data_IF_152160312908
#
_entry.id   IF_152160312908
#
_cell.length_a   1.000
_cell.length_b   1.000
_cell.length_c   1.000
_cell.angle_alpha   90.00
_cell.angle_beta   90.00
_cell.angle_gamma   90.00
#
_symmetry.space_group_name_H-M   'P 1'
#
loop_
_entity.id
_entity.type
_entity.pdbx_description
1 polymer ?
#
# COMPACT_ATOMS: atom_id res chain seq x y z
N UNK A 1 6.35 0.04 2.27
CA UNK A 1 7.31 -0.80 3.38
C UNK A 1 7.54 -0.05 3.58
N UNK A 2 8.28 0.22 5.35
CA UNK A 2 9.06 1.32 5.58
C UNK A 2 10.70 1.48 4.83
N UNK A 3 11.33 0.46 4.57
CA UNK A 3 12.24 -0.43 3.94
C UNK A 3 12.49 0.32 2.21
N UNK A 4 11.36 0.29 1.68
CA UNK A 4 10.73 0.81 0.08
C UNK A 4 11.42 2.31 0.20
N UNK A 5 10.28 2.83 1.38
CA UNK A 5 10.27 4.39 1.51
C UNK A 5 11.71 4.96 1.54
N UNK A 6 12.58 4.22 2.43
CA UNK A 6 13.59 4.72 2.95
C UNK A 6 15.08 4.58 1.67
N UNK A 7 14.54 3.66 0.91
CA UNK A 7 15.39 3.26 -0.12
C UNK A 7 15.11 4.12 -1.21
N UNK A 8 13.58 4.92 -1.20
CA UNK A 8 13.35 5.88 -2.50
C UNK A 8 13.97 7.12 -1.76
N UNK A 9 13.73 7.63 -1.09
CA UNK A 9 14.39 8.21 0.10
C UNK A 9 15.99 8.67 -0.33
N UNK A 10 16.52 7.60 -0.60
CA UNK A 10 18.08 7.76 -0.66
C UNK A 10 18.44 7.72 -2.06
N UNK A 11 17.57 7.02 -3.09
CA UNK A 11 17.88 7.84 -4.58
C UNK A 11 17.50 8.69 -4.47
N UNK A 12 16.88 9.65 -4.06
CA UNK A 12 16.39 11.00 -4.16
C UNK A 12 17.72 11.79 -3.58
N UNK A 13 18.45 11.68 -2.54
CA UNK A 13 19.46 12.51 -1.77
C UNK A 13 20.73 12.28 -3.13
N UNK A 14 20.74 11.07 -3.50
CA UNK A 14 21.83 10.55 -4.52
C UNK A 14 21.81 11.32 -5.57
N UNK A 15 20.69 11.99 -6.31
CA UNK A 15 20.61 12.25 -7.60
C UNK A 15 21.20 13.89 -7.22
N UNK A 16 21.29 14.17 -5.73
CA UNK A 16 22.10 15.87 -5.82
C UNK A 16 21.17 17.11 -6.50
N UNK A 17 20.81 16.93 -7.99
CA UNK A 17 19.96 18.11 -8.64
C UNK A 17 19.14 17.44 -8.49
N UNK A 18 18.05 17.20 -8.02
CA UNK A 18 16.47 16.63 -8.17
C UNK A 18 15.51 18.17 -7.21
N UNK A 19 14.94 18.09 -8.32
CA UNK A 19 13.64 19.24 -7.58
C UNK A 19 12.44 18.74 -8.79
N UNK A 20 11.40 17.46 -7.66
CA UNK A 20 10.68 17.28 -8.69
C UNK A 20 9.74 15.75 -7.56
N UNK A 21 8.55 15.61 -8.19
CA UNK A 21 7.48 14.82 -7.20
C UNK A 21 7.51 13.13 -8.04
N UNK A 22 7.54 12.28 -6.83
CA UNK A 22 7.56 11.13 -6.68
C UNK A 22 6.26 10.22 -5.92
N UNK A 23 5.93 9.38 -7.16
CA UNK A 23 4.94 8.44 -6.15
C UNK A 23 5.65 7.28 -5.51
N UNK A 24 5.32 7.40 -4.27
CA UNK A 24 5.81 5.95 -3.96
C UNK A 24 4.71 5.14 -4.25
N UNK A 25 5.47 3.50 -4.22
CA UNK A 25 4.37 2.51 -4.94
C UNK A 25 5.12 1.34 -4.24
N UNK A 26 4.34 0.48 -3.90
CA UNK A 26 4.29 -1.69 -3.49
C UNK A 26 4.63 -2.04 -4.94
N UNK A 27 5.23 -3.30 -5.00
CA UNK A 27 6.39 -4.09 -5.57
C UNK A 27 4.10 -4.26 -6.74
N UNK A 28 3.51 -4.48 -6.07
CA UNK A 28 1.92 -5.11 -6.50
C UNK A 28 0.68 -4.52 -5.58
N UNK A 29 -0.32 -4.01 -5.76
CA UNK A 29 -1.46 -4.15 -5.47
C UNK A 29 -1.95 -4.94 -4.85
N UNK A 30 -3.06 -5.04 -3.99
CA UNK A 30 -3.73 -6.05 -3.33
C UNK A 30 -5.06 -5.42 -3.56
N UNK A 31 -6.29 -6.56 -3.59
CA UNK A 31 -7.49 -6.45 -3.70
C UNK A 31 -8.43 -6.36 -2.36
N UNK A 32 -9.69 -5.86 -2.45
CA UNK A 32 -10.12 -5.66 -1.16
C UNK A 32 -10.14 -6.52 -0.65
N UNK A 33 -11.03 -7.72 -1.22
CA UNK A 33 -11.49 -8.97 -1.13
C UNK A 33 -10.40 -10.09 -0.69
N UNK A 34 -8.85 -9.87 -1.39
CA UNK A 34 -7.89 -10.73 -1.02
C UNK A 34 -7.71 -9.94 0.90
N UNK A 35 -7.64 -8.74 1.03
CA UNK A 35 -7.28 -8.40 2.20
C UNK A 35 -8.62 -9.04 2.98
N UNK A 36 -9.38 -9.00 3.09
CA UNK A 36 -10.61 -9.72 3.60
C UNK A 36 -10.32 -11.33 4.07
N UNK A 37 -10.30 -11.74 3.05
CA UNK A 37 -10.26 -13.40 3.09
C UNK A 37 -8.48 -13.40 4.17
N UNK A 38 -7.34 -12.67 3.86
CA UNK A 38 -6.37 -12.71 4.58
C UNK A 38 -6.37 -12.51 5.81
N UNK A 39 -7.36 -11.31 6.39
CA UNK A 39 -7.38 -10.93 7.99
C UNK A 39 -8.97 -11.92 8.37
N UNK A 40 -9.84 -12.20 7.46
CA UNK A 40 -10.85 -13.38 8.52
C UNK A 40 -9.83 -14.61 8.56
N UNK A 41 -8.70 -15.23 7.82
CA UNK A 41 -8.12 -16.40 7.88
C UNK A 41 -7.11 -16.01 9.30
N UNK A 42 -6.23 -15.18 8.83
CA UNK A 42 -5.03 -15.34 10.16
C UNK A 42 -5.43 -14.44 11.86
N UNK A 43 -6.61 -13.90 11.22
CA UNK A 43 -6.90 -13.37 12.31
C UNK A 43 -8.01 -13.24 13.03
N UNK A 44 -9.05 -14.02 12.33
CA UNK A 44 -10.48 -14.58 12.56
C UNK A 44 -11.87 -13.56 12.48
N UNK A 45 -10.71 -12.53 11.50
CA UNK A 45 -12.16 -11.16 10.65
C UNK A 45 -13.38 -11.44 10.33
N UNK A 46 -14.42 -11.60 10.93
CA UNK A 46 -15.59 -11.66 10.46
C UNK A 46 -16.72 -10.37 10.24
N UNK A 47 -16.71 -10.60 8.40
CA UNK A 47 -17.48 -9.57 7.56
C UNK A 47 -18.90 -10.02 7.09
N UNK A 48 -19.76 -9.33 7.10
CA UNK A 48 -20.78 -9.37 5.41
C UNK A 48 -20.60 -8.24 5.00
N UNK A 49 -21.11 -8.58 3.91
CA UNK A 49 -21.19 -7.99 2.54
C UNK A 49 -22.72 -7.69 2.33
N UNK A 50 -23.14 -6.11 3.05
CA UNK A 50 -24.32 -5.51 2.57
C UNK A 50 -24.07 -5.09 1.08
N UNK A 51 -25.59 -5.65 0.12
CA UNK A 51 -26.10 -4.86 -1.05
C UNK A 51 -26.73 -3.69 -0.71
N UNK A 52 -26.49 -2.63 -1.80
CA UNK A 52 -27.65 -1.54 -1.49
C UNK A 52 -27.24 -0.28 -0.67
N UNK A 53 -25.98 -0.54 -0.17
CA UNK A 53 -25.84 0.60 0.88
C UNK A 53 -25.41 2.06 -0.61
N UNK A 54 -26.45 3.08 -0.55
CA UNK A 54 -26.20 3.74 -1.29
C UNK A 54 -25.22 5.09 -0.90
N UNK A 55 -24.08 4.84 -0.84
CA UNK A 55 -23.18 5.65 -0.30
C UNK A 55 -23.24 7.18 -1.15
N UNK A 56 -23.75 7.64 -1.38
CA UNK A 56 -23.04 9.24 -2.30
C UNK A 56 -21.38 9.00 -2.40
N UNK A 57 -21.16 8.95 -3.27
CA UNK A 57 -19.61 8.74 -3.59
C UNK A 57 -19.46 10.44 -4.46
N UNK A 58 -19.80 11.37 -3.18
CA UNK A 58 -19.76 12.96 -3.59
C UNK A 58 -18.20 13.17 -4.37
N UNK A 59 -17.60 12.38 -4.55
CA UNK A 59 -16.22 12.44 -5.24
C UNK A 59 -15.76 11.39 -6.40
N UNK A 60 -16.58 11.13 -6.79
CA UNK A 60 -16.91 9.90 -8.09
C UNK A 60 -16.05 8.35 -7.38
N UNK A 61 -16.36 7.62 -8.70
CA UNK A 61 -16.00 5.99 -8.15
C UNK A 61 -14.15 6.17 -7.80
N UNK A 62 -14.02 6.07 -6.69
CA UNK A 62 -12.61 5.42 -6.40
C UNK A 62 -12.14 4.05 -6.24
N UNK A 63 -11.93 3.39 -7.97
CA UNK A 63 -11.75 2.24 -7.84
C UNK A 63 -10.34 1.61 -7.86
N UNK A 64 -9.22 2.70 -7.56
CA UNK A 64 -7.96 2.74 -7.56
C UNK A 64 -7.64 3.66 -6.55
N UNK A 65 -6.87 2.76 -5.75
CA UNK A 65 -6.53 3.66 -4.61
C UNK A 65 -4.71 3.54 -4.14
N UNK A 66 -4.33 3.41 -5.24
CA UNK A 66 -2.65 3.14 -5.45
C UNK A 66 -1.69 3.82 -6.73
N UNK A 67 -0.69 4.26 -6.73
CA UNK A 67 -0.44 5.41 -7.66
C UNK A 67 -0.03 4.40 -8.92
N UNK A 68 -0.15 4.82 -10.13
CA UNK A 68 0.00 4.22 -11.25
C UNK A 68 1.44 4.79 -12.10
N UNK A 69 1.88 6.18 -11.01
CA UNK A 69 2.81 6.58 -11.70
C UNK A 69 4.19 5.83 -11.58
N UNK A 70 5.17 5.80 -12.54
CA UNK A 70 6.35 4.54 -12.33
C UNK A 70 7.69 5.63 -12.58
N UNK A 71 7.40 7.20 -12.42
CA UNK A 71 8.47 7.85 -12.98
C UNK A 71 9.92 7.75 -11.66
N UNK A 72 9.47 7.34 -10.39
CA UNK A 72 11.02 6.90 -9.55
C UNK A 72 11.65 5.98 -10.33
N UNK A 73 10.98 5.00 -11.07
CA UNK A 73 11.82 4.17 -11.79
C UNK A 73 13.46 4.57 -12.42
N UNK A 74 13.23 5.45 -12.96
CA UNK A 74 14.38 6.21 -13.45
C UNK A 74 15.46 6.50 -12.17
N UNK A 75 15.46 6.86 -11.11
CA UNK A 75 16.39 7.22 -10.30
C UNK A 75 16.39 5.98 -9.36
N UNK A 76 15.91 4.65 -10.21
CA UNK A 76 16.61 3.04 -9.57
C UNK A 76 16.13 2.67 -8.80
N UNK A 77 14.69 3.15 -8.47
CA UNK A 77 13.67 2.53 -7.32
C UNK A 77 13.12 1.25 -7.93
N UNK A 78 12.87 0.28 -7.30
CA UNK A 78 12.39 -0.79 -7.22
C UNK A 78 11.64 -1.27 -6.06
N UNK A 79 10.24 -1.19 -5.85
CA UNK A 79 10.09 -1.98 -4.15
C UNK A 79 9.93 -3.05 -4.23
N UNK A 80 10.23 -3.84 -2.76
CA UNK A 80 10.68 -5.26 -2.34
C UNK A 80 10.02 -6.07 -1.72
N UNK A 81 8.65 -4.88 -1.33
CA UNK A 81 7.46 -5.47 -0.82
C UNK A 81 6.16 -5.42 -1.52
N UNK A 82 5.23 -6.51 -2.03
CA UNK A 82 3.42 -6.05 -2.09
C UNK A 82 2.97 -5.51 -1.27
N UNK A 83 1.43 -4.96 -1.67
CA UNK A 83 1.00 -4.00 -0.98
C UNK A 83 0.29 -5.04 0.03
N UNK A 84 0.09 -6.24 -0.14
CA UNK A 84 -0.21 -7.61 0.97
C UNK A 84 0.75 -7.84 2.21
N UNK A 85 1.57 -7.99 1.66
CA UNK A 85 3.11 -8.30 2.52
C UNK A 85 3.35 -6.88 3.31
N UNK A 86 3.12 -5.80 2.56
CA UNK A 86 3.17 -4.49 4.12
C UNK A 86 2.35 -4.83 4.56
N UNK A 87 0.41 -5.04 4.85
CA UNK A 87 -0.21 -4.87 5.67
C UNK A 87 0.20 -6.18 6.17
N UNK A 88 0.87 -7.28 5.97
CA UNK A 88 0.86 -8.12 6.94
C UNK A 88 1.68 -8.12 8.01
N UNK A 89 3.29 -7.57 7.47
CA UNK A 89 4.10 -7.07 8.60
C UNK A 89 4.14 -6.25 9.40
N UNK A 90 3.17 -5.19 8.85
CA UNK A 90 2.95 -3.73 9.55
C UNK A 90 1.61 -4.19 10.68
N UNK A 91 0.52 -5.27 10.35
CA UNK A 91 -0.52 -5.67 11.06
C UNK A 91 -0.07 -6.35 12.34
N UNK A 92 1.20 -7.41 11.96
CA UNK A 92 1.98 -8.87 12.90
C UNK A 92 2.84 -7.48 13.80
N UNK A 93 3.23 -6.79 13.56
CA UNK A 93 3.67 -5.67 14.50
C UNK A 93 3.21 -4.62 15.41
N UNK A 94 1.97 -4.19 14.90
CA UNK A 94 0.74 -3.78 15.54
C UNK A 94 0.03 -4.23 16.63
N UNK A 95 -0.07 -5.72 16.70
CA UNK A 95 -0.81 -6.49 17.16
C UNK A 95 0.01 -7.30 18.29
N UNK A 96 1.14 -7.47 17.88
CA UNK A 96 2.06 -8.03 18.86
C UNK A 96 2.70 -7.06 19.95
N UNK A 97 2.65 -5.90 19.30
CA UNK A 97 2.99 -4.43 20.66
C UNK A 97 1.90 -4.45 21.68
N UNK A 98 0.87 -5.15 21.28
CA UNK A 98 -0.12 -4.87 22.29
C UNK A 98 -0.62 -6.34 23.13
N UNK A 99 0.47 -7.09 23.42
CA UNK A 99 0.14 -7.77 24.53
C UNK A 99 1.51 -7.94 25.18
#
# INVERSE_FOLDING_TARGET
HPIDLVNLIKKCIEKHSLNDAYDVYSLNPVKKFTLLDYFSKEYGLKYIIEDGVNRSNVTGKKNIYYSKNRKVENLGYLPKFTSLECIMKESEELLEKKK
#
